data_IF_595011688445
#
_entry.id   IF_595011688445
#
_cell.length_a   1.000
_cell.length_b   1.000
_cell.length_c   1.000
_cell.angle_alpha   90.00
_cell.angle_beta   90.00
_cell.angle_gamma   90.00
#
_symmetry.space_group_name_H-M   'P 1'
#
loop_
_entity.id
_entity.type
_entity.pdbx_description
1 polymer ?
#
# COMPACT_ATOMS: atom_id res chain seq x y z
N UNK A 1 -1.36 -8.25 -30.46
CA UNK A 1 -1.76 -8.68 -29.21
C UNK A 1 -1.47 -10.12 -29.14
N UNK A 2 -1.15 -10.43 -27.80
CA UNK A 2 -0.62 -11.53 -27.46
C UNK A 2 -1.43 -13.11 -27.61
N UNK A 3 -2.89 -12.92 -27.46
CA UNK A 3 -3.70 -13.88 -27.57
C UNK A 3 -3.71 -14.40 -28.82
N UNK A 4 -3.71 -13.04 -29.96
CA UNK A 4 -3.77 -13.62 -31.26
C UNK A 4 -2.25 -14.23 -31.79
N UNK A 5 -1.70 -13.78 -31.12
CA UNK A 5 -0.13 -14.26 -31.38
C UNK A 5 0.13 -15.90 -31.21
N UNK A 6 -1.24 -16.55 -29.84
CA UNK A 6 -0.91 -17.31 -29.57
C UNK A 6 0.66 -17.23 -28.55
N UNK A 7 0.87 -16.28 -28.24
CA UNK A 7 1.79 -16.23 -27.54
C UNK A 7 1.66 -16.85 -25.87
N UNK A 8 2.54 -17.32 -25.53
CA UNK A 8 2.73 -18.25 -24.14
C UNK A 8 2.92 -17.29 -22.85
N UNK A 9 2.56 -17.07 -21.84
CA UNK A 9 2.86 -16.55 -20.52
C UNK A 9 2.36 -17.19 -19.57
N UNK A 10 3.20 -16.77 -18.72
CA UNK A 10 2.33 -17.80 -17.46
C UNK A 10 1.16 -17.30 -16.52
N UNK A 11 0.89 -18.94 -16.22
CA UNK A 11 -1.06 -18.68 -16.04
C UNK A 11 -1.56 -18.82 -14.91
N UNK A 12 -0.72 -17.95 -14.08
CA UNK A 12 -1.03 -17.73 -12.69
C UNK A 12 -2.06 -16.45 -12.13
N UNK A 13 -1.44 -15.35 -13.27
CA UNK A 13 -2.38 -14.16 -13.90
C UNK A 13 -3.76 -14.26 -13.58
N UNK A 14 -4.31 -13.27 -13.11
CA UNK A 14 -5.77 -13.09 -13.88
C UNK A 14 -6.08 -11.59 -13.62
N UNK A 15 -6.60 -11.24 -15.31
CA UNK A 15 -6.46 -10.32 -15.46
C UNK A 15 -8.17 -9.32 -15.01
N UNK A 16 -8.15 -8.32 -14.46
CA UNK A 16 -9.42 -7.54 -14.19
C UNK A 16 -9.26 -6.23 -15.34
N UNK A 17 -10.91 -6.40 -16.26
CA UNK A 17 -10.62 -5.46 -17.33
C UNK A 17 -11.09 -4.47 -16.40
N UNK A 18 -10.49 -2.98 -16.70
CA UNK A 18 -10.87 -1.75 -16.32
C UNK A 18 -10.88 -0.60 -17.69
N UNK A 19 -11.57 0.44 -18.18
CA UNK A 19 -11.38 1.06 -19.00
C UNK A 19 -10.24 2.27 -18.82
N UNK A 20 -10.07 2.27 -17.69
CA UNK A 20 -8.61 3.10 -17.78
C UNK A 20 -8.10 2.66 -16.40
N UNK A 21 -6.32 2.71 -16.32
CA UNK A 21 -5.58 2.14 -15.61
C UNK A 21 -5.56 3.78 -14.07
N UNK A 22 -6.22 4.25 -14.18
CA UNK A 22 -6.65 5.82 -12.98
C UNK A 22 -8.18 5.18 -12.70
N UNK A 23 -8.70 3.77 -13.05
CA UNK A 23 -9.85 3.51 -12.24
C UNK A 23 -8.89 2.62 -10.86
N UNK A 24 -7.85 2.24 -11.16
CA UNK A 24 -6.76 1.13 -10.25
C UNK A 24 -6.65 2.57 -8.98
N UNK A 25 -7.65 2.60 -7.78
CA UNK A 25 -7.44 3.42 -6.61
C UNK A 25 -6.74 2.16 -5.92
N UNK A 26 -6.01 2.77 -4.87
CA UNK A 26 -5.24 2.28 -3.55
C UNK A 26 -6.26 1.03 -3.04
N UNK A 27 -7.62 1.02 -3.32
CA UNK A 27 -8.24 0.19 -2.12
C UNK A 27 -8.39 -1.39 -3.01
N UNK A 28 -8.26 -1.30 -4.11
CA UNK A 28 -8.24 -2.42 -4.78
C UNK A 28 -7.30 -3.02 -5.01
N UNK A 29 -5.96 -2.42 -4.51
CA UNK A 29 -4.34 -3.02 -4.64
C UNK A 29 -4.22 -3.75 -3.11
N UNK A 30 -4.88 -2.91 -1.43
CA UNK A 30 -4.62 -3.80 -0.85
C UNK A 30 -5.87 -4.20 -0.50
N UNK A 31 -6.69 -4.64 -1.23
CA UNK A 31 -8.04 -5.89 -1.10
C UNK A 31 -7.41 -7.18 -1.39
N UNK A 32 -6.54 -6.68 -2.93
CA UNK A 32 -6.01 -8.20 -3.71
C UNK A 32 -5.24 -8.85 -2.55
N UNK A 33 -4.14 -8.32 -1.61
CA UNK A 33 -3.50 -8.38 -0.95
C UNK A 33 -3.82 -8.64 0.14
N UNK A 34 -4.86 -8.04 0.60
CA UNK A 34 -6.47 -8.85 1.82
C UNK A 34 -6.84 -9.90 1.66
N UNK A 35 -7.23 -10.22 0.16
CA UNK A 35 -7.57 -11.62 0.00
C UNK A 35 -6.56 -12.63 -0.34
N UNK A 36 -5.34 -12.43 0.10
CA UNK A 36 -4.35 -13.48 -0.08
C UNK A 36 -3.48 -13.94 -1.40
N UNK A 37 -3.45 -12.28 -2.11
CA UNK A 37 -2.51 -12.47 -3.41
C UNK A 37 -1.48 -12.23 -3.35
N UNK A 38 -0.75 -13.28 -4.17
CA UNK A 38 0.82 -13.30 -3.99
C UNK A 38 1.90 -11.79 -4.59
N UNK A 39 0.65 -11.48 -5.79
CA UNK A 39 1.79 -10.17 -6.45
C UNK A 39 0.12 -9.32 -6.89
N UNK A 40 0.52 -8.11 -7.33
CA UNK A 40 -0.64 -7.36 -8.05
C UNK A 40 0.16 -7.11 -8.94
N UNK A 41 -0.39 -6.89 -9.84
CA UNK A 41 -0.17 -6.81 -11.71
C UNK A 41 -1.03 -5.28 -11.78
N UNK A 42 -0.45 -3.80 -12.52
CA UNK A 42 -1.05 -2.93 -13.37
C UNK A 42 -0.40 -2.43 -14.40
N UNK A 43 -1.92 -3.16 -15.70
CA UNK A 43 -0.97 -2.53 -16.86
C UNK A 43 -2.24 -1.27 -17.06
N UNK A 44 -1.58 -0.72 -17.60
CA UNK A 44 -1.90 1.02 -18.61
C UNK A 44 -1.30 1.13 -19.98
N UNK A 45 -2.24 2.44 -20.54
CA UNK A 45 -1.63 3.11 -21.54
C UNK A 45 -0.35 3.31 -21.08
N UNK A 46 0.83 3.45 -21.62
CA UNK A 46 2.33 4.33 -22.14
C UNK A 46 1.87 5.61 -21.48
N UNK A 47 2.75 6.17 -20.61
CA UNK A 47 2.78 7.28 -20.43
C UNK A 47 2.87 8.46 -21.26
N UNK A 48 2.20 9.64 -21.43
CA UNK A 48 1.57 11.00 -21.92
C UNK A 48 1.07 10.09 -23.57
N UNK A 49 0.50 8.89 -23.31
CA UNK A 49 0.22 8.29 -24.48
C UNK A 49 -1.46 7.73 -23.83
N UNK A 50 -2.26 8.11 -22.60
CA UNK A 50 -3.30 8.17 -22.82
C UNK A 50 -4.58 8.19 -23.14
N UNK A 51 -5.85 7.34 -22.99
CA UNK A 51 -6.79 7.39 -23.99
C UNK A 51 -7.73 8.54 -23.67
N UNK A 52 -7.19 8.63 -22.32
CA UNK A 52 -8.03 10.07 -21.53
C UNK A 52 -7.66 11.36 -21.66
N UNK A 53 -7.77 12.25 -21.45
CA UNK A 53 -7.68 13.27 -21.90
C UNK A 53 -6.71 13.69 -19.91
N UNK A 54 -7.72 13.35 -18.92
CA UNK A 54 -7.15 13.01 -17.47
C UNK A 54 -5.92 12.70 -17.07
N UNK A 55 -5.72 11.57 -18.57
CA UNK A 55 -3.88 11.48 -17.90
C UNK A 55 -4.12 10.17 -16.74
N UNK A 56 -5.29 9.52 -16.68
CA UNK A 56 -5.50 8.49 -15.23
C UNK A 56 -4.18 7.47 -15.27
N UNK A 57 -3.32 7.23 -16.47
CA UNK A 57 -2.05 6.48 -15.93
C UNK A 57 -1.23 6.83 -14.97
N UNK A 58 -1.19 8.52 -15.04
CA UNK A 58 -0.24 8.98 -13.97
C UNK A 58 -0.84 9.12 -12.91
N UNK A 59 -2.44 8.70 -12.73
CA UNK A 59 -2.83 8.63 -11.15
C UNK A 59 -2.42 7.16 -10.78
N UNK A 60 -2.12 6.32 -11.50
CA UNK A 60 -2.09 4.96 -11.71
C UNK A 60 -0.57 4.69 -10.80
N UNK A 61 0.50 5.51 -11.63
CA UNK A 61 1.35 5.27 -11.35
C UNK A 61 1.75 6.06 -9.79
N UNK A 62 0.91 7.36 -9.50
CA UNK A 62 1.12 7.56 -8.10
C UNK A 62 0.53 6.57 -7.10
N UNK A 63 -0.83 6.16 -7.16
CA UNK A 63 -1.30 5.17 -6.32
C UNK A 63 -0.42 4.11 -6.36
N UNK A 64 0.39 3.50 -7.33
CA UNK A 64 1.13 2.50 -6.66
C UNK A 64 2.78 2.76 -5.99
N UNK A 65 3.25 3.98 -6.17
CA UNK A 65 3.98 4.61 -5.82
C UNK A 65 4.01 4.41 -4.25
N UNK A 66 2.65 5.45 -4.02
CA UNK A 66 2.18 5.25 -2.81
C UNK A 66 1.90 3.90 -1.94
N UNK A 67 1.10 3.27 -2.65
CA UNK A 67 1.24 1.70 -1.85
C UNK A 67 2.39 1.01 -1.61
N UNK A 68 3.75 1.10 -2.70
CA UNK A 68 5.14 0.73 -2.30
C UNK A 68 5.27 0.82 -0.64
N UNK A 69 5.39 2.23 -0.47
CA UNK A 69 5.75 2.20 0.24
C UNK A 69 4.81 2.08 1.45
N UNK A 70 3.76 1.95 1.67
CA UNK A 70 2.90 1.17 2.84
C UNK A 70 3.70 -0.52 2.97
N UNK A 71 3.22 -0.83 1.57
CA UNK A 71 3.92 -2.03 1.47
C UNK A 71 5.34 -2.50 2.14
N UNK A 72 5.99 -1.61 1.97
CA UNK A 72 7.18 -1.62 2.72
C UNK A 72 7.07 -1.31 4.09
N UNK A 73 6.79 -0.30 4.64
CA UNK A 73 6.29 0.36 5.98
C UNK A 73 5.37 -1.21 6.98
N UNK A 74 4.86 -2.01 5.84
CA UNK A 74 4.15 -3.14 6.89
C UNK A 74 5.29 -4.24 6.86
N UNK A 75 5.68 -4.43 6.10
CA UNK A 75 7.32 -5.35 5.97
C UNK A 75 6.56 -6.33 5.10
N UNK A 76 6.01 -6.13 3.59
CA UNK A 76 5.39 -6.37 2.70
C UNK A 76 6.57 -6.15 1.34
N UNK A 77 7.14 -7.51 0.72
CA UNK A 77 8.15 -6.88 -0.39
C UNK A 77 7.04 -5.90 -1.48
N UNK A 78 7.88 -4.43 -1.33
CA UNK A 78 6.87 -3.65 -2.75
C UNK A 78 6.95 -4.23 -4.34
N UNK A 79 8.15 -5.10 -4.51
CA UNK A 79 8.36 -5.50 -5.54
C UNK A 79 7.07 -6.43 -5.93
N UNK A 80 5.83 -7.18 -4.84
CA UNK A 80 5.11 -7.16 -5.17
C UNK A 80 3.95 -6.64 -5.80
N UNK A 81 4.02 -5.40 -6.45
CA UNK A 81 3.24 -4.95 -6.77
C UNK A 81 3.80 -4.35 -8.17
N UNK A 82 3.27 -4.51 -9.31
CA UNK A 82 3.99 -4.13 -10.29
C UNK A 82 3.32 -3.37 -10.95
N UNK A 83 3.59 -2.55 -11.88
CA UNK A 83 2.99 -1.41 -12.85
C UNK A 83 3.73 -1.07 -14.10
N UNK A 84 3.15 -1.17 -15.14
CA UNK A 84 3.72 -1.41 -16.71
C UNK A 84 2.95 -0.63 -17.35
N UNK A 85 3.43 0.49 -18.38
CA UNK A 85 2.50 1.01 -19.22
C UNK A 85 3.15 0.52 -20.95
N UNK A 86 2.09 0.31 -21.62
CA UNK A 86 2.62 -0.78 -22.83
C UNK A 86 1.54 0.15 -23.78
N UNK A 87 1.95 -0.22 -24.91
CA UNK A 87 0.80 -0.07 -25.99
C UNK A 87 -0.29 -1.28 -26.37
N UNK A 88 -1.21 -1.01 -27.09
CA UNK A 88 -2.31 -2.45 -27.75
C UNK A 88 -1.41 -3.23 -28.49
N UNK A 89 -0.43 -3.15 -29.21
CA UNK A 89 0.27 -3.89 -30.33
C UNK A 89 1.35 -4.50 -29.25
N UNK A 90 1.63 -4.26 -28.23
CA UNK A 90 3.02 -4.43 -27.41
C UNK A 90 2.65 -6.06 -26.59
N UNK A 91 2.05 -6.65 -28.01
CA UNK A 91 2.17 -8.37 -26.71
C UNK A 91 2.87 -9.43 -26.68
N UNK A 92 4.33 -8.90 -27.55
CA UNK A 92 5.09 -9.89 -26.74
C UNK A 92 5.71 -9.20 -25.87
N UNK A 93 6.20 -8.14 -25.15
CA UNK A 93 6.18 -7.18 -24.13
C UNK A 93 5.61 -7.69 -22.83
N UNK A 94 4.35 -7.23 -22.90
CA UNK A 94 3.16 -8.06 -22.27
C UNK A 94 3.32 -9.63 -21.55
N UNK A 95 3.93 -10.55 -22.87
CA UNK A 95 4.14 -12.04 -22.10
C UNK A 95 5.70 -11.93 -21.59
N UNK A 96 6.30 -11.44 -21.82
CA UNK A 96 7.64 -11.36 -21.21
C UNK A 96 7.27 -10.81 -20.06
N UNK A 97 6.99 -9.47 -19.56
CA UNK A 97 6.74 -9.08 -18.10
C UNK A 97 5.83 -9.36 -17.55
N UNK A 98 4.80 -10.33 -17.47
CA UNK A 98 3.89 -11.44 -17.04
C UNK A 98 4.62 -12.73 -16.51
N UNK A 99 5.87 -13.19 -17.44
CA UNK A 99 6.67 -13.92 -17.31
C UNK A 99 7.68 -14.18 -16.01
N UNK A 100 8.21 -13.06 -16.35
CA UNK A 100 9.17 -12.09 -15.23
C UNK A 100 8.57 -12.11 -14.10
N UNK A 101 7.60 -11.40 -14.08
CA UNK A 101 6.90 -10.74 -13.02
C UNK A 101 6.12 -12.44 -12.21
N UNK A 102 5.70 -13.26 -12.47
CA UNK A 102 5.52 -14.74 -12.15
C UNK A 102 6.68 -14.91 -11.50
N UNK A 103 7.82 -15.00 -12.39
CA UNK A 103 9.02 -15.62 -11.42
C UNK A 103 9.33 -15.01 -10.57
N UNK A 104 9.66 -13.53 -10.29
CA UNK A 104 9.94 -12.51 -9.01
C UNK A 104 9.14 -13.11 -7.80
N UNK A 105 7.48 -13.15 -8.11
CA UNK A 105 6.82 -13.16 -7.04
C UNK A 105 6.74 -15.18 -6.82
N UNK A 106 6.76 -15.93 -7.54
CA UNK A 106 7.43 -17.34 -6.82
C UNK A 106 8.57 -17.42 -6.16
N UNK A 107 9.68 -16.15 -6.42
CA UNK A 107 10.72 -16.58 -5.63
C UNK A 107 10.79 -15.58 -4.29
N UNK A 108 9.40 -14.57 -3.85
CA UNK A 108 9.36 -14.23 -2.92
C UNK A 108 8.68 -14.91 -1.98
N UNK A 109 7.83 -16.21 -2.85
CA UNK A 109 6.99 -17.24 -1.82
C UNK A 109 6.05 -16.33 -1.62
N UNK A 110 5.02 -17.51 -0.83
CA UNK A 110 3.58 -16.89 -0.83
C UNK A 110 3.70 -15.87 0.30
N UNK A 111 2.75 -14.97 0.33
CA UNK A 111 2.30 -13.58 0.86
C UNK A 111 2.72 -13.67 2.35
N UNK A 112 3.72 -13.38 3.03
CA UNK A 112 4.03 -12.95 4.20
C UNK A 112 4.47 -13.95 4.88
N UNK A 113 4.67 -14.88 4.77
CA UNK A 113 5.55 -16.37 4.32
C UNK A 113 6.61 -15.72 3.88
N UNK A 114 6.90 -15.31 3.06
CA UNK A 114 8.36 -15.20 1.76
C UNK A 114 9.01 -13.61 2.84
N UNK A 115 8.22 -13.37 3.54
CA UNK A 115 9.50 -12.28 4.26
C UNK A 115 9.19 -12.38 6.00
N UNK A 116 8.87 -13.84 6.23
CA UNK A 116 8.69 -14.17 7.22
C UNK A 116 8.15 -13.56 8.24
N UNK A 117 6.75 -12.96 7.90
CA UNK A 117 5.71 -12.15 8.84
C UNK A 117 5.03 -13.18 9.50
N UNK A 118 4.47 -12.83 10.90
CA UNK A 118 2.85 -13.87 11.52
C UNK A 118 1.88 -13.81 10.88
N UNK A 119 0.79 -14.07 9.91
CA UNK A 119 0.01 -14.54 9.24
C UNK A 119 -0.77 -13.34 10.18
N UNK A 120 -1.49 -13.33 10.90
CA UNK A 120 -2.31 -12.44 11.67
C UNK A 120 -1.32 -11.02 11.77
N UNK A 121 -0.32 -10.73 12.54
CA UNK A 121 0.20 -9.47 12.18
C UNK A 121 0.38 -8.92 11.02
N UNK A 122 0.73 -9.31 9.99
CA UNK A 122 0.37 -8.70 8.63
C UNK A 122 -0.85 -8.37 8.18
N UNK A 123 -1.76 -9.27 8.51
CA UNK A 123 -2.92 -9.08 7.37
C UNK A 123 -3.96 -7.97 8.10
N UNK A 124 -3.51 -7.81 9.81
CA UNK A 124 -3.79 -6.67 10.58
C UNK A 124 -3.35 -5.37 10.15
N UNK A 125 -2.03 -5.70 10.13
CA UNK A 125 -1.54 -3.81 9.75
C UNK A 125 -2.15 -3.22 7.84
N UNK A 126 -2.70 -4.57 7.27
CA UNK A 126 -2.91 -4.79 5.76
C UNK A 126 -4.52 -3.97 5.98
N UNK A 127 -4.93 -4.46 6.96
CA UNK A 127 -6.63 -4.15 7.03
C UNK A 127 -6.55 -2.19 7.76
N UNK A 128 -5.56 -2.31 8.47
CA UNK A 128 -5.53 -0.57 8.76
C UNK A 128 -5.01 -0.23 7.81
N UNK A 129 -4.25 -0.36 7.23
CA UNK A 129 -3.73 0.59 5.77
C UNK A 129 -5.16 0.48 4.63
N UNK A 130 -5.75 -0.37 4.40
CA UNK A 130 -7.01 -0.47 3.83
C UNK A 130 -8.05 0.71 4.32
N UNK A 131 -8.31 0.83 6.20
CA UNK A 131 -9.06 1.48 6.40
C UNK A 131 -9.01 2.93 6.43
N UNK A 132 -7.64 3.02 6.43
CA UNK A 132 -6.91 4.58 6.29
C UNK A 132 -7.24 5.36 4.91
N UNK A 133 -7.48 3.98 4.01
CA UNK A 133 -7.38 4.75 2.40
C UNK A 133 -7.84 6.17 2.09
N UNK A 134 -9.49 6.29 2.64
CA UNK A 134 -10.12 7.02 2.29
C UNK A 134 -9.47 8.76 3.07
N UNK A 135 -8.35 8.45 3.83
CA UNK A 135 -7.54 9.64 4.46
C UNK A 135 -6.57 9.62 3.49
N UNK A 136 -5.35 8.32 3.17
CA UNK A 136 -4.38 8.75 2.35
C UNK A 136 -5.06 9.26 1.27
N UNK A 137 -6.19 8.99 0.38
CA UNK A 137 -6.32 9.94 -0.86
C UNK A 137 -6.70 11.54 -0.50
N UNK A 138 -7.16 11.98 0.43
CA UNK A 138 -6.83 13.08 1.32
C UNK A 138 -5.79 13.68 1.20
N UNK A 139 -4.75 13.28 1.49
CA UNK A 139 -3.59 13.72 1.96
C UNK A 139 -2.85 13.45 0.35
N UNK A 140 -3.04 12.78 -0.65
CA UNK A 140 -2.52 12.39 -1.92
C UNK A 140 -2.86 13.90 -2.99
N UNK A 141 -4.18 14.15 -2.73
CA UNK A 141 -4.58 15.15 -3.61
C UNK A 141 -4.26 16.89 -2.77
N UNK A 142 -4.34 16.66 -1.68
CA UNK A 142 -4.07 17.83 -0.83
C UNK A 142 -2.19 18.12 -0.95
N UNK A 143 -1.56 17.06 -0.69
CA UNK A 143 0.07 17.20 0.11
C UNK A 143 1.01 15.88 -1.14
N UNK A 144 0.44 15.05 -2.05
CA UNK A 144 1.38 14.72 -2.56
C UNK A 144 1.13 14.46 -3.89
N UNK A 145 0.69 15.60 -4.44
CA UNK A 145 0.34 16.04 -6.23
C UNK A 145 1.61 15.88 -6.35
N UNK A 146 2.00 15.28 -7.84
CA UNK A 146 3.06 15.86 -8.54
C UNK A 146 2.74 16.71 -9.68
N UNK A 147 3.56 17.73 -9.45
CA UNK A 147 3.30 18.62 -10.37
C UNK A 147 3.44 18.52 -12.17
N UNK A 148 4.63 17.97 -12.18
CA UNK A 148 4.61 17.58 -13.81
C UNK A 148 4.05 15.86 -13.99
N UNK A 149 3.37 15.68 -15.03
CA UNK A 149 2.86 14.59 -15.54
C UNK A 149 3.90 14.09 -16.64
N UNK A 150 5.44 13.39 -15.87
CA UNK A 150 6.35 12.67 -16.23
C UNK A 150 6.88 11.30 -15.94
N UNK A 151 6.92 10.25 -15.61
CA UNK A 151 7.81 9.33 -15.02
C UNK A 151 8.62 10.09 -14.30
N UNK A 152 10.01 10.72 -14.89
CA UNK A 152 10.81 11.52 -13.79
C UNK A 152 10.73 11.90 -12.51
N UNK A 153 9.72 12.48 -13.22
CA UNK A 153 9.00 13.50 -12.17
C UNK A 153 8.16 12.70 -11.17
N UNK A 154 7.43 12.05 -11.17
CA UNK A 154 7.10 11.13 -10.38
C UNK A 154 8.16 10.09 -9.34
N UNK A 155 8.78 9.28 -9.99
CA UNK A 155 9.83 8.92 -9.11
C UNK A 155 10.69 9.83 -8.59
N UNK A 156 11.36 10.74 -8.92
CA UNK A 156 11.79 11.70 -8.22
C UNK A 156 11.27 12.41 -6.99
N UNK A 157 9.35 12.96 -7.27
CA UNK A 157 9.05 13.25 -6.29
C UNK A 157 9.27 12.23 -4.65
N UNK A 158 8.91 10.87 -5.25
CA UNK A 158 8.76 9.72 -4.42
C UNK A 158 9.86 9.25 -3.86
N UNK A 159 10.96 9.85 -4.31
CA UNK A 159 12.57 9.15 -3.96
C UNK A 159 12.69 10.40 -3.24
N UNK A 160 12.33 11.60 -3.02
CA UNK A 160 12.97 12.99 -1.84
C UNK A 160 12.51 12.68 -0.74
N UNK A 161 13.56 12.95 0.12
CA UNK A 161 13.55 13.26 1.62
C UNK A 161 12.19 14.03 2.06
N UNK A 162 11.79 15.08 1.26
CA UNK A 162 10.79 15.85 1.39
C UNK A 162 9.39 14.99 1.83
N UNK A 163 9.43 14.19 0.57
CA UNK A 163 8.05 13.32 0.30
C UNK A 163 8.56 11.95 1.82
N UNK A 164 9.52 11.81 1.85
CA UNK A 164 9.55 10.53 2.83
C UNK A 164 9.36 10.95 4.27
N UNK A 165 9.49 12.10 4.95
CA UNK A 165 9.30 12.99 5.71
C UNK A 165 7.73 13.35 5.92
N UNK A 166 7.12 13.60 4.81
CA UNK A 166 5.76 13.85 4.51
C UNK A 166 4.78 12.79 4.77
N UNK A 167 5.09 11.59 4.38
CA UNK A 167 5.09 10.13 4.38
C UNK A 167 4.93 9.86 6.06
N UNK A 168 5.55 9.94 7.10
CA UNK A 168 5.96 9.54 7.84
C UNK A 168 4.90 10.56 8.75
N UNK A 169 4.60 11.69 8.89
CA UNK A 169 4.11 12.39 9.51
C UNK A 169 2.63 12.02 9.22
N UNK A 170 2.33 12.01 7.94
CA UNK A 170 0.89 12.12 7.63
C UNK A 170 0.35 10.79 7.51
N UNK A 171 0.80 9.73 6.71
CA UNK A 171 0.39 8.50 6.65
C UNK A 171 0.76 7.06 7.68
N UNK A 172 2.04 7.13 8.22
CA UNK A 172 2.50 6.18 8.76
C UNK A 172 2.35 6.34 10.39
N UNK A 173 2.44 7.74 10.77
CA UNK A 173 1.90 7.80 11.94
C UNK A 173 0.37 7.70 12.05
N UNK A 174 -0.61 8.32 11.49
CA UNK A 174 -1.75 7.48 11.13
C UNK A 174 -2.34 6.34 11.56
N UNK A 175 -1.51 5.35 10.50
CA UNK A 175 -1.58 4.36 10.51
C UNK A 175 -1.22 3.46 12.13
N UNK A 176 0.10 3.63 12.48
CA UNK A 176 0.40 3.33 13.48
C UNK A 176 -1.18 3.97 14.64
N UNK A 177 -1.41 4.97 14.87
CA UNK A 177 -2.43 5.33 15.38
C UNK A 177 -3.63 3.97 15.61
N UNK A 178 -3.80 3.89 13.99
CA UNK A 178 -5.41 3.06 13.69
C UNK A 178 -5.15 1.92 14.20
N UNK A 179 -3.57 1.54 14.08
CA UNK A 179 -3.68 0.23 14.72
C UNK A 179 -3.91 -0.43 16.32
N UNK A 180 -3.10 1.25 17.07
CA UNK A 180 -3.43 1.11 18.43
C UNK A 180 -4.69 1.25 18.66
N UNK A 181 -5.64 2.10 18.20
CA UNK A 181 -7.08 1.98 18.03
C UNK A 181 -8.08 0.29 17.84
N UNK A 182 -6.99 -0.27 16.96
CA UNK A 182 -7.97 -1.00 16.64
C UNK A 182 -7.72 -2.37 17.74
N UNK A 183 -6.13 -2.17 18.32
CA UNK A 183 -5.84 -2.81 19.14
C UNK A 183 -6.59 -3.09 20.59
N UNK A 184 -6.68 -1.95 21.05
CA UNK A 184 -7.42 -0.96 22.36
C UNK A 184 -9.01 -1.80 21.90
N UNK A 185 -10.02 -1.68 20.46
CA UNK A 185 -11.14 -2.25 20.90
C UNK A 185 -11.50 -3.65 21.32
N UNK A 186 -10.21 -4.49 20.87
CA UNK A 186 -10.21 -5.60 21.43
C UNK A 186 -10.03 -6.01 23.19
N UNK A 187 -9.16 -5.68 23.69
CA UNK A 187 -9.10 -5.43 25.11
C UNK A 187 -8.20 -4.36 25.24
N UNK A 188 -8.43 -3.74 26.86
CA UNK A 188 -7.58 -2.77 27.03
C UNK A 188 -5.78 -3.17 27.64
N UNK A 189 -5.21 -2.49 26.53
CA UNK A 189 -3.87 -3.00 26.84
C UNK A 189 -2.72 -1.98 27.55
N UNK A 190 -1.67 -2.02 28.12
CA UNK A 190 -0.42 -1.55 28.31
C UNK A 190 0.36 -1.00 27.34
N UNK A 191 0.99 0.38 27.26
CA UNK A 191 1.73 0.70 26.26
C UNK A 191 2.87 -0.49 26.31
N UNK A 192 3.43 -1.74 27.25
CA UNK A 192 4.26 -2.33 26.85
C UNK A 192 3.82 -3.62 25.73
N UNK A 193 2.69 -3.92 26.00
CA UNK A 193 2.00 -4.53 25.52
C UNK A 193 1.70 -4.26 24.07
N UNK A 194 1.36 -2.77 23.36
CA UNK A 194 1.03 -2.26 21.87
C UNK A 194 2.43 -2.54 21.94
N UNK A 195 3.46 -2.02 22.09
CA UNK A 195 4.87 -1.75 21.52
C UNK A 195 5.24 -3.11 21.08
N UNK A 196 4.87 -3.97 21.82
CA UNK A 196 5.61 -5.84 21.48
C UNK A 196 4.37 -6.16 20.35
N UNK A 197 3.35 -5.80 20.34
CA UNK A 197 2.37 -6.15 19.45
C UNK A 197 2.48 -5.70 18.06
N UNK A 198 3.12 -4.07 17.89
CA UNK A 198 3.41 -3.51 16.71
C UNK A 198 4.72 -3.32 16.08
N UNK A 199 5.62 -3.54 16.81
CA UNK A 199 6.75 -3.46 17.04
C UNK A 199 7.55 -2.21 16.84
N UNK A 200 6.56 -1.23 17.70
CA UNK A 200 6.84 -0.12 17.53
C UNK A 200 7.69 0.99 18.58
N UNK A 201 8.46 1.49 18.60
CA UNK A 201 9.15 1.93 20.11
C UNK A 201 7.93 2.57 20.70
N UNK A 202 8.38 2.11 22.20
CA UNK A 202 7.48 2.53 23.41
C UNK A 202 7.14 4.24 23.57
N UNK A 203 8.21 4.71 23.56
CA UNK A 203 8.08 6.38 23.39
C UNK A 203 7.26 6.79 22.25
N UNK A 204 7.40 6.33 21.03
CA UNK A 204 6.12 6.83 20.02
C UNK A 204 4.92 5.81 20.18
N UNK A 205 4.16 4.73 20.87
CA UNK A 205 3.31 4.56 21.00
C UNK A 205 2.94 5.37 22.26
N UNK A 206 3.80 5.87 23.29
CA UNK A 206 3.20 6.56 24.41
C UNK A 206 2.93 8.15 24.04
N UNK A 207 3.41 8.36 23.37
CA UNK A 207 3.23 9.83 22.26
C UNK A 207 1.74 9.83 21.12
N UNK A 208 1.65 8.38 20.47
CA UNK A 208 0.19 8.14 20.06
C UNK A 208 -0.70 8.56 21.16
N UNK A 209 -0.81 7.66 22.12
CA UNK A 209 -1.54 7.48 22.99
C UNK A 209 -2.01 8.75 23.66
N UNK A 210 -1.10 9.38 24.21
CA UNK A 210 -1.30 10.94 24.73
C UNK A 210 -2.18 11.58 23.94
N UNK A 211 -1.45 11.52 22.45
CA UNK A 211 -2.53 12.48 21.61
C UNK A 211 -3.85 11.75 21.41
N UNK A 212 -4.14 10.78 21.53
CA UNK A 212 -5.13 10.45 20.88
C UNK A 212 -6.27 11.13 22.63
N UNK A 213 -5.58 10.60 23.91
CA UNK A 213 -6.37 10.66 25.01
C UNK A 213 -6.70 12.30 25.14
N UNK A 214 -5.94 13.74 24.79
CA UNK A 214 -5.90 14.73 24.20
C UNK A 214 -7.51 14.85 23.67
N UNK A 215 -7.57 14.02 22.48
CA UNK A 215 -8.61 13.92 21.74
C UNK A 215 -10.04 13.21 22.15
N UNK A 216 -9.84 12.73 23.16
CA UNK A 216 -11.23 11.85 23.89
C UNK A 216 -11.14 10.60 23.23
N UNK A 217 -9.79 9.72 22.61
CA UNK A 217 -10.27 8.99 21.72
C UNK A 217 -9.98 7.93 22.74
N UNK A 218 -9.64 7.39 23.66
CA UNK A 218 -8.68 6.65 24.75
C UNK A 218 -8.88 7.30 26.10
N UNK A 219 -9.27 6.52 27.13
CA UNK A 219 -9.28 6.41 28.44
C UNK A 219 -7.72 5.36 29.29
N UNK A 220 -7.24 6.49 30.13
CA UNK A 220 -6.66 5.75 30.46
C UNK A 220 -7.02 5.06 32.01
N UNK A 221 -6.96 3.78 31.99
CA UNK A 221 -7.26 3.48 33.83
C UNK A 221 -6.12 3.60 34.56
N UNK A 222 -6.04 4.30 35.61
CA UNK A 222 -5.21 4.14 36.44
C UNK A 222 -4.52 2.92 37.71
N UNK A 223 -5.94 2.41 37.79
CA UNK A 223 -6.19 1.38 38.92
C UNK A 223 -5.14 0.44 38.27
N UNK A 224 -5.41 -0.08 36.78
CA UNK A 224 -5.02 -1.25 35.87
C UNK A 224 -3.80 -0.97 35.23
N UNK A 225 -3.32 0.71 34.77
CA UNK A 225 -2.37 0.98 34.03
C UNK A 225 -2.58 1.08 32.84
N UNK A 226 -3.59 0.53 32.31
CA UNK A 226 -4.29 0.47 30.75
C UNK A 226 -4.67 1.08 30.30
N UNK A 227 -4.70 1.25 28.85
CA UNK A 227 -5.41 2.27 27.75
C UNK A 227 -6.39 1.08 27.52
N UNK A 228 -8.03 1.76 27.31
CA UNK A 228 -9.04 1.24 26.69
C UNK A 228 -10.05 2.60 25.78
N UNK A 229 -10.46 2.03 24.52
CA UNK A 229 -11.22 3.17 24.21
C UNK A 229 -11.89 3.85 25.06
N UNK A 230 -12.61 5.26 24.81
CA UNK A 230 -13.29 5.89 25.37
C UNK A 230 -14.75 5.83 25.57
#
# INVERSE_FOLDING_TARGET
MAGVSRLRYATEIRLIRVMCSGRVDLEHILRAFSNGQDGVFIGGCRLNECNYTTQGNYDALGNALICKKILSHIGLNPDRLRTEFMNSSDGIFLSEVINDFSKDVNSFGPLGKGEGLDDRGFRFKLDAARKLVPYIRLVERERLRVPVKSEEAYIRFFSSEETDRLFHELIFDKLAICQIMSLLREKPLSTGEISETLGLNPSQVSKFLNSSSRQGLVRYDVNQKRFAVA
#
